data_IF_985512201130
#
_entry.id   IF_985512201130
#
_cell.length_a   1.000
_cell.length_b   1.000
_cell.length_c   1.000
_cell.angle_alpha   90.00
_cell.angle_beta   90.00
_cell.angle_gamma   90.00
#
_symmetry.space_group_name_H-M   'P 1'
#
loop_
_entity.id
_entity.type
_entity.pdbx_description
1 polymer ?
#
# COMPACT_ATOMS: atom_id res chain seq x y z
N UNK A 1 -2.41 -0.22 -24.77
CA UNK A 1 -2.09 0.87 -25.36
C UNK A 1 -1.12 1.72 -24.05
N UNK A 2 -1.75 2.27 -23.22
CA UNK A 2 -1.20 3.20 -21.78
C UNK A 2 -0.50 1.84 -21.08
N UNK A 3 -1.52 1.08 -20.51
CA UNK A 3 -1.27 -0.40 -19.61
C UNK A 3 0.70 -0.70 -19.60
N UNK A 4 0.84 -1.12 -21.38
CA UNK A 4 1.45 -1.52 -22.23
C UNK A 4 2.85 -0.47 -21.99
N UNK A 5 2.65 1.13 -22.00
CA UNK A 5 3.57 1.86 -22.09
C UNK A 5 4.17 2.12 -20.74
N UNK A 6 3.61 2.20 -19.68
CA UNK A 6 4.00 2.52 -18.20
C UNK A 6 4.56 0.98 -18.17
N UNK A 7 4.01 -0.05 -18.15
CA UNK A 7 4.71 -1.14 -18.04
C UNK A 7 6.08 -1.19 -18.76
N UNK A 8 6.46 -0.60 -19.76
CA UNK A 8 7.44 -0.25 -20.59
C UNK A 8 8.53 0.79 -20.38
N UNK A 9 7.80 1.75 -19.70
CA UNK A 9 8.47 3.04 -19.33
C UNK A 9 9.26 1.84 -17.75
N UNK A 10 8.58 1.24 -17.18
CA UNK A 10 9.26 1.08 -15.88
C UNK A 10 10.11 -0.16 -15.61
N UNK A 11 10.15 -1.01 -17.31
CA UNK A 11 10.96 -1.94 -17.42
C UNK A 11 12.51 -1.20 -17.93
N UNK A 12 12.15 -0.08 -18.78
CA UNK A 12 13.12 0.20 -19.38
C UNK A 12 13.92 1.28 -18.30
N UNK A 13 13.28 1.91 -17.30
CA UNK A 13 13.96 2.18 -16.18
C UNK A 13 15.18 1.54 -15.44
N UNK A 14 14.16 0.11 -14.72
CA UNK A 14 14.83 -0.83 -14.50
C UNK A 14 16.05 -1.32 -14.94
N UNK A 15 16.10 -2.06 -16.05
CA UNK A 15 17.28 -1.89 -17.30
C UNK A 15 18.37 -0.88 -16.96
N UNK A 16 18.07 0.23 -16.69
CA UNK A 16 19.42 0.88 -17.05
C UNK A 16 19.89 1.20 -15.21
N UNK A 17 18.74 0.87 -14.32
CA UNK A 17 19.55 1.06 -12.99
C UNK A 17 20.63 -0.53 -13.09
N UNK A 18 19.80 -1.80 -13.43
CA UNK A 18 20.47 -3.02 -13.78
C UNK A 18 21.86 -2.83 -14.30
N UNK A 19 22.25 -1.74 -14.91
CA UNK A 19 23.54 -1.77 -15.55
C UNK A 19 24.72 -1.16 -14.85
N UNK A 20 23.85 -0.75 -13.19
CA UNK A 20 24.88 -0.30 -12.50
C UNK A 20 24.72 -0.74 -11.05
N UNK A 21 23.90 -1.68 -11.36
CA UNK A 21 23.13 -1.98 -9.56
C UNK A 21 23.95 -3.24 -9.47
N UNK A 22 24.54 -3.81 -8.22
CA UNK A 22 25.21 -4.94 -7.62
C UNK A 22 24.43 -5.88 -7.00
N UNK A 23 25.09 -7.73 -7.27
CA UNK A 23 24.02 -8.51 -7.41
C UNK A 23 23.22 -8.98 -6.35
N UNK A 24 23.37 -8.09 -5.27
CA UNK A 24 22.74 -7.95 -3.64
C UNK A 24 22.27 -6.78 -3.78
N UNK A 25 21.36 -6.60 -4.67
CA UNK A 25 21.05 -4.43 -4.66
C UNK A 25 19.67 -5.51 -5.67
N UNK A 26 18.14 -5.14 -5.14
CA UNK A 26 16.86 -5.26 -5.76
C UNK A 26 16.10 -4.04 -6.01
N UNK A 27 14.91 -4.05 -7.34
CA UNK A 27 14.11 -3.04 -7.69
C UNK A 27 13.17 -3.25 -7.29
N UNK A 28 12.90 -2.56 -6.44
CA UNK A 28 11.32 -2.36 -6.06
C UNK A 28 10.66 -0.84 -6.93
N UNK A 29 9.35 -0.44 -6.50
CA UNK A 29 8.64 0.54 -6.95
C UNK A 29 7.73 0.69 -6.03
N UNK A 30 6.79 1.73 -5.85
CA UNK A 30 5.90 2.48 -4.95
C UNK A 30 4.45 2.04 -6.08
N UNK A 31 3.85 0.82 -6.24
CA UNK A 31 2.85 0.74 -6.41
C UNK A 31 1.55 1.28 -5.37
N UNK A 32 0.39 1.69 -5.84
CA UNK A 32 -0.39 2.45 -5.54
C UNK A 32 -1.94 1.70 -6.10
N UNK A 33 -2.83 0.91 -5.15
CA UNK A 33 -4.11 0.43 -5.42
C UNK A 33 -5.53 1.65 -4.60
N UNK A 34 -6.41 1.14 -4.89
CA UNK A 34 -7.38 1.88 -4.15
C UNK A 34 -8.17 1.34 -3.25
N UNK A 35 -8.05 2.37 -2.36
CA UNK A 35 -8.26 2.02 -0.15
C UNK A 35 -9.04 2.95 0.16
N UNK A 36 -10.45 2.97 -0.71
CA UNK A 36 -11.48 3.48 -0.19
C UNK A 36 -11.42 5.11 0.08
N UNK A 37 -10.53 5.91 -0.99
CA UNK A 37 -10.09 6.83 -0.68
C UNK A 37 -9.30 7.17 0.03
N UNK A 38 -8.55 6.03 0.52
CA UNK A 38 -6.77 6.92 1.16
C UNK A 38 -5.70 6.91 -0.01
N UNK A 39 -5.94 6.43 -0.95
CA UNK A 39 -4.98 5.97 -1.75
C UNK A 39 -5.68 6.13 -3.97
N UNK A 40 -4.61 6.62 -4.31
CA UNK A 40 -4.97 6.98 -5.60
C UNK A 40 -6.01 5.96 -6.78
N UNK A 41 -5.99 4.66 -6.29
CA UNK A 41 -6.52 3.67 -6.50
C UNK A 41 -5.43 2.79 -8.09
N UNK A 42 -6.91 2.09 -8.08
CA UNK A 42 -6.38 1.31 -9.14
C UNK A 42 -6.52 1.99 -10.35
N UNK A 43 -5.53 2.06 -10.97
CA UNK A 43 -5.35 3.45 -12.11
C UNK A 43 -6.36 2.73 -13.93
N UNK A 44 -7.00 2.79 -14.29
CA UNK A 44 -7.70 2.85 -15.33
C UNK A 44 -6.37 2.26 -16.57
N UNK A 45 -5.09 3.57 -16.52
CA UNK A 45 -4.16 3.09 -16.85
C UNK A 45 -2.78 2.04 -16.68
N UNK A 46 -2.89 1.61 -15.54
CA UNK A 46 -2.05 0.72 -14.87
C UNK A 46 -2.50 -0.88 -14.87
N UNK A 47 -1.72 -2.10 -15.43
CA UNK A 47 -2.20 -2.95 -14.56
C UNK A 47 -0.88 -3.51 -13.68
N UNK A 48 -1.03 -3.71 -12.75
CA UNK A 48 -0.40 -3.98 -11.43
C UNK A 48 0.52 -4.97 -11.67
N UNK A 49 -0.32 -5.85 -12.80
CA UNK A 49 0.28 -7.30 -12.68
C UNK A 49 1.64 -7.20 -14.00
N UNK A 50 1.13 -6.48 -14.65
CA UNK A 50 1.84 -6.64 -15.79
C UNK A 50 3.24 -5.42 -15.20
N UNK A 51 2.96 -4.58 -14.70
CA UNK A 51 3.87 -3.40 -14.50
C UNK A 51 4.83 -4.26 -13.02
N UNK A 52 4.63 -4.96 -12.22
CA UNK A 52 5.43 -6.15 -11.51
C UNK A 52 6.52 -6.66 -12.07
N UNK A 53 6.25 -7.44 -13.43
CA UNK A 53 7.28 -7.62 -13.90
C UNK A 53 8.55 -6.86 -13.83
N UNK A 54 8.52 -5.59 -13.64
CA UNK A 54 9.78 -5.14 -14.02
C UNK A 54 10.51 -4.70 -12.73
N UNK A 55 10.07 -5.01 -11.74
CA UNK A 55 10.66 -5.10 -10.29
C UNK A 55 10.84 -6.09 -9.84
N UNK A 56 11.73 -6.45 -8.99
CA UNK A 56 12.43 -8.06 -8.28
C UNK A 56 11.31 -8.05 -7.01
N UNK A 57 11.20 -7.23 -6.27
CA UNK A 57 10.27 -7.29 -5.10
C UNK A 57 8.73 -5.83 -5.36
N UNK A 58 7.32 -6.50 -5.29
CA UNK A 58 6.58 -5.44 -5.05
C UNK A 58 6.50 -4.84 -4.38
N UNK A 59 6.81 -3.16 -4.30
CA UNK A 59 6.59 -2.56 -3.52
C UNK A 59 5.00 -1.71 -3.12
N UNK A 60 4.59 -1.00 -2.41
CA UNK A 60 3.41 -0.25 -2.37
C UNK A 60 3.26 0.89 -1.17
N UNK A 61 1.92 1.82 -1.43
CA UNK A 61 2.11 2.60 -0.44
C UNK A 61 0.50 2.12 -0.10
N UNK A 62 0.65 2.15 1.57
CA UNK A 62 -0.75 1.75 1.92
C UNK A 62 -1.07 2.64 2.88
N UNK A 63 -2.13 3.78 2.58
CA UNK A 63 -2.44 4.35 3.30
C UNK A 63 -4.09 4.16 3.90
N UNK A 64 -4.60 4.33 5.51
CA UNK A 64 -5.64 3.63 5.81
C UNK A 64 -5.49 4.87 6.97
N UNK A 65 -7.63 4.85 7.23
CA UNK A 65 -7.77 5.83 8.39
C UNK A 65 -7.14 5.44 10.30
N UNK A 66 -7.12 6.27 10.77
CA UNK A 66 -6.13 6.29 11.86
C UNK A 66 -7.52 6.30 13.32
N UNK A 67 -7.45 5.98 14.61
CA UNK A 67 -8.64 5.87 15.37
C UNK A 67 -9.52 5.53 15.12
N UNK A 68 -10.86 5.60 15.53
CA UNK A 68 -12.03 4.39 15.65
C UNK A 68 -12.44 3.87 14.41
N UNK A 69 -11.58 5.02 13.09
CA UNK A 69 -12.13 4.13 11.55
C UNK A 69 -11.09 2.99 11.38
N UNK A 70 -9.70 2.99 12.15
CA UNK A 70 -9.01 1.95 11.98
C UNK A 70 -9.65 0.40 11.81
N UNK A 71 -9.90 -0.39 10.70
CA UNK A 71 -10.49 -1.48 10.76
C UNK A 71 -9.54 -2.68 10.63
N UNK A 72 -8.64 -2.05 9.74
CA UNK A 72 -7.39 -3.50 9.46
C UNK A 72 -7.79 -3.99 8.20
N UNK A 73 -9.10 -3.72 7.19
CA UNK A 73 -9.26 -4.11 5.54
C UNK A 73 -8.42 -3.55 4.88
N UNK A 74 -7.80 -2.08 5.04
CA UNK A 74 -6.99 -1.69 4.04
C UNK A 74 -5.94 -2.10 3.91
N UNK A 75 -5.67 -2.35 5.06
CA UNK A 75 -3.91 -3.13 5.31
C UNK A 75 -4.63 -4.85 4.58
N UNK A 76 -5.19 -5.12 5.15
CA UNK A 76 -5.38 -6.49 4.61
C UNK A 76 -5.78 -6.54 3.17
N UNK A 77 -6.61 -5.80 2.73
CA UNK A 77 -6.59 -5.83 0.66
C UNK A 77 -5.59 -5.43 0.53
N UNK A 78 -4.87 -4.33 0.83
CA UNK A 78 -3.54 -4.13 -0.04
C UNK A 78 -2.20 -5.22 0.24
N UNK A 79 -2.19 -5.50 1.23
CA UNK A 79 -1.34 -6.93 0.77
C UNK A 79 -1.84 -7.56 -0.11
N UNK A 80 -3.13 -8.22 0.48
CA UNK A 80 -3.87 -9.27 -0.95
C UNK A 80 -3.83 -8.81 -2.16
N UNK A 81 -4.27 -7.87 -2.50
CA UNK A 81 -3.78 -7.29 -3.82
C UNK A 81 -1.83 -7.59 -4.20
N UNK A 82 -1.49 -6.79 -3.64
CA UNK A 82 0.32 -6.68 -3.88
C UNK A 82 0.88 -7.43 -3.97
N UNK A 83 0.08 -8.63 -2.99
CA UNK A 83 0.91 -10.40 -3.55
C UNK A 83 0.70 -10.94 -4.15
N UNK A 84 -0.82 -10.64 -4.71
CA UNK A 84 -1.26 -11.22 -6.44
C UNK A 84 -0.57 -10.78 -7.38
N UNK A 85 0.15 -9.78 -7.63
CA UNK A 85 1.00 -9.27 -8.18
C UNK A 85 2.45 -10.46 -8.45
N UNK A 86 2.12 -10.72 -7.84
CA UNK A 86 3.56 -12.10 -7.60
C UNK A 86 3.92 -13.21 -7.05
N UNK A 87 2.31 -14.19 -7.70
CA UNK A 87 1.80 -15.25 -7.23
C UNK A 87 2.03 -15.62 -5.85
N UNK A 88 2.07 -14.73 -5.10
CA UNK A 88 1.28 -14.60 -3.68
C UNK A 88 3.26 -14.56 -2.87
N UNK A 89 3.94 -14.25 -3.42
CA UNK A 89 5.07 -13.59 -2.77
C UNK A 89 5.26 -12.35 -1.86
N UNK A 90 6.17 -12.31 -1.01
CA UNK A 90 5.94 -11.06 0.10
C UNK A 90 6.23 -9.75 -0.84
N UNK A 91 6.25 -8.55 -0.09
CA UNK A 91 5.70 -7.49 -0.54
C UNK A 91 6.54 -6.65 0.24
N UNK A 92 6.77 -5.19 0.02
CA UNK A 92 7.41 -4.18 1.07
C UNK A 92 6.06 -3.13 0.53
N UNK A 93 6.22 -2.61 2.32
CA UNK A 93 5.37 -1.51 2.00
C UNK A 93 6.20 -0.14 2.32
N UNK A 94 6.44 0.80 0.84
CA UNK A 94 7.66 1.54 0.65
C UNK A 94 6.58 2.98 1.43
N UNK A 95 5.63 3.13 1.74
CA UNK A 95 5.23 3.64 2.28
C UNK A 95 3.51 3.57 3.37
N UNK A 96 3.61 4.49 4.23
CA UNK A 96 2.21 4.19 5.02
C UNK A 96 2.21 5.37 5.98
N UNK A 97 1.40 5.66 6.58
CA UNK A 97 1.28 7.04 7.27
C UNK A 97 1.90 6.68 8.29
N UNK A 98 2.78 8.16 9.18
CA UNK A 98 3.16 7.75 10.18
C UNK A 98 2.23 8.51 11.07
N UNK A 99 1.70 9.74 11.37
CA UNK A 99 0.75 10.27 12.09
C UNK A 99 -0.27 10.66 11.33
N UNK A 100 -1.04 10.00 10.51
CA UNK A 100 -2.25 10.38 9.69
C UNK A 100 -2.16 11.93 8.32
N UNK A 101 -2.55 11.27 7.55
CA UNK A 101 -2.22 13.00 6.76
C UNK A 101 -3.91 13.52 6.61
N UNK A 102 -4.51 13.21 6.10
CA UNK A 102 -6.21 13.79 6.05
C UNK A 102 -6.95 13.80 7.53
N UNK A 103 -6.91 13.34 8.43
CA UNK A 103 -7.41 12.79 10.17
C UNK A 103 -6.16 13.46 11.10
N UNK A 104 -6.61 12.56 12.34
CA UNK A 104 -5.74 12.35 13.60
C UNK A 104 -4.57 11.97 13.48
N UNK A 105 -4.42 12.36 15.01
CA UNK A 105 -2.60 11.14 14.95
C UNK A 105 -3.39 10.07 15.21
N UNK A 106 -2.99 8.80 15.23
CA UNK A 106 -3.53 7.51 15.59
C UNK A 106 -3.23 7.29 17.33
N UNK A 107 -4.09 6.74 17.61
CA UNK A 107 -4.51 6.50 19.14
C UNK A 107 -2.77 5.35 19.69
N UNK A 108 -2.82 5.98 21.06
CA UNK A 108 -1.36 4.83 22.24
C UNK A 108 -1.41 3.58 21.21
N UNK A 109 -0.47 2.92 20.82
CA UNK A 109 -0.93 1.50 20.58
C UNK A 109 -0.53 1.25 18.99
N UNK A 110 -1.71 1.98 18.13
CA UNK A 110 -2.08 2.31 16.76
C UNK A 110 -0.54 2.19 15.86
N UNK A 111 -0.05 2.77 15.68
CA UNK A 111 1.16 2.90 14.84
C UNK A 111 1.65 1.63 15.19
N UNK A 112 2.07 1.10 16.16
CA UNK A 112 3.02 -0.68 16.30
C UNK A 112 1.57 -1.60 16.15
N UNK A 113 0.33 -1.03 16.20
CA UNK A 113 -0.43 -2.50 15.81
C UNK A 113 -0.53 -2.08 14.23
N UNK A 114 -0.66 -1.25 13.36
CA UNK A 114 -0.58 -0.69 12.08
C UNK A 114 0.50 -1.60 11.69
N UNK A 115 1.89 -0.97 12.27
CA UNK A 115 3.14 -2.34 11.51
C UNK A 115 2.63 -3.55 11.71
N UNK A 116 2.60 -4.27 12.90
CA UNK A 116 2.33 -5.81 12.88
C UNK A 116 0.94 -6.13 11.96
N UNK A 117 0.27 -5.44 11.72
CA UNK A 117 -1.38 -5.52 10.73
C UNK A 117 -0.23 -6.06 8.99
N UNK A 118 0.45 -4.98 9.09
CA UNK A 118 1.51 -5.07 7.44
C UNK A 118 2.37 -6.49 7.75
N UNK A 119 3.11 -6.64 8.30
CA UNK A 119 3.81 -7.69 8.54
C UNK A 119 3.00 -9.16 8.54
N UNK A 120 1.76 -9.05 9.39
CA UNK A 120 0.94 -10.41 9.57
C UNK A 120 0.30 -10.40 7.93
N UNK A 121 0.07 -9.40 7.14
CA UNK A 121 -0.23 -9.59 6.02
C UNK A 121 0.46 -10.36 5.04
N UNK A 122 1.89 -9.86 4.98
CA UNK A 122 3.15 -10.36 4.70
C UNK A 122 4.08 -9.55 3.42
N UNK A 123 3.59 -8.56 4.49
CA UNK A 123 4.83 -7.27 4.61
C UNK A 123 6.28 -7.77 5.16
N UNK A 124 7.23 -7.92 4.14
CA UNK A 124 8.85 -7.84 4.85
C UNK A 124 9.16 -6.67 5.34
N UNK A 125 8.88 -5.80 5.09
CA UNK A 125 9.60 -4.51 5.04
C UNK A 125 7.99 -2.83 5.51
N UNK A 126 8.08 -2.26 6.27
CA UNK A 126 6.98 -1.26 6.56
C UNK A 126 8.15 0.21 6.80
N UNK A 127 8.12 1.12 5.83
CA UNK A 127 8.61 2.69 5.80
C UNK A 127 7.81 3.82 5.54
N UNK A 128 7.40 4.60 6.37
CA UNK A 128 6.38 5.57 7.33
C UNK A 128 6.89 6.83 6.25
N UNK A 129 5.82 7.34 5.60
CA UNK A 129 5.57 8.34 5.09
C UNK A 129 5.40 9.21 6.00
N UNK A 130 6.39 10.36 6.71
CA UNK A 130 8.06 9.60 6.52
C UNK A 130 8.86 10.32 8.00
N UNK A 131 9.76 10.84 7.50
CA UNK A 131 10.53 11.08 9.11
C UNK A 131 10.52 12.18 9.63
N UNK A 132 9.97 13.48 8.96
CA UNK A 132 9.76 14.58 9.77
C UNK A 132 8.61 15.05 9.12
N UNK A 133 7.79 15.65 9.89
CA UNK A 133 6.68 16.52 9.24
C UNK A 133 7.56 17.53 8.42
N UNK A 134 6.60 17.86 7.29
CA UNK A 134 6.82 18.82 5.93
C UNK A 134 7.00 19.97 6.16
N UNK A 135 7.97 20.78 5.85
CA UNK A 135 8.57 22.34 6.26
C UNK A 135 7.91 23.51 4.74
N UNK A 136 7.97 22.36 3.79
CA UNK A 136 8.02 23.16 2.85
C UNK A 136 7.23 22.36 1.53
N UNK A 137 6.82 23.28 0.58
CA UNK A 137 6.35 22.72 -0.67
C UNK A 137 4.74 22.08 -0.82
N UNK A 138 4.19 21.27 -1.44
CA UNK A 138 2.84 20.99 -1.45
C UNK A 138 2.54 20.13 0.00
N UNK A 139 3.43 19.40 0.44
CA UNK A 139 3.06 18.26 1.58
C UNK A 139 3.51 19.12 2.72
N UNK A 140 3.08 20.14 2.81
CA UNK A 140 3.54 21.40 4.13
C UNK A 140 2.84 20.52 5.60
N UNK A 141 1.67 20.23 5.60
CA UNK A 141 1.13 19.70 6.21
C UNK A 141 0.75 18.34 6.74
N UNK A 142 1.52 17.41 5.52
CA UNK A 142 2.04 16.52 6.58
C UNK A 142 2.66 15.33 7.77
N UNK A 143 2.30 15.24 8.23
CA UNK A 143 2.87 14.59 9.72
C UNK A 143 3.98 13.01 9.47
N UNK A 144 5.05 13.46 9.79
CA UNK A 144 5.96 12.55 9.68
C UNK A 144 6.06 11.61 11.05
N UNK A 145 7.36 10.96 11.23
CA UNK A 145 7.57 10.25 12.66
C UNK A 145 7.88 11.16 13.57
N UNK A 146 9.06 12.27 13.17
CA UNK A 146 9.11 13.72 13.42
C UNK A 146 7.73 15.00 13.71
N UNK A 147 7.88 15.84 14.79
CA UNK A 147 6.61 16.53 14.38
C UNK A 147 7.73 17.86 13.69
N UNK A 148 6.95 18.72 13.72
CA UNK A 148 7.46 20.43 12.47
C UNK A 148 8.24 20.89 13.52
N UNK A 149 8.46 20.74 14.76
CA UNK A 149 9.83 20.83 15.73
C UNK A 149 11.16 20.27 15.43
N UNK A 150 11.11 18.95 14.90
CA UNK A 150 11.63 17.95 14.85
C UNK A 150 12.03 17.03 15.60
N UNK A 151 11.43 17.35 16.98
CA UNK A 151 11.34 16.77 18.26
C UNK A 151 10.55 15.54 18.27
N UNK A 152 11.19 14.75 19.35
CA UNK A 152 10.14 13.11 19.40
C UNK A 152 8.95 13.09 20.00
N UNK A 153 8.08 13.13 19.36
CA UNK A 153 6.95 12.56 20.03
C UNK A 153 6.04 11.78 20.32
N UNK A 154 4.58 11.25 20.98
CA UNK A 154 4.47 9.81 21.28
C UNK A 154 4.60 9.02 19.97
N UNK A 155 4.34 9.23 18.60
CA UNK A 155 4.22 8.40 17.42
C UNK A 155 6.08 8.04 17.51
N UNK A 156 6.90 8.90 17.12
CA UNK A 156 8.17 8.93 17.24
C UNK A 156 8.74 7.89 18.17
N UNK A 157 7.91 7.61 19.20
CA UNK A 157 8.39 6.82 20.47
C UNK A 157 7.85 5.55 20.32
N UNK A 158 6.82 5.55 19.91
CA UNK A 158 5.98 3.91 19.26
C UNK A 158 6.38 3.40 18.03
N UNK A 159 6.93 4.07 17.16
CA UNK A 159 7.94 3.26 15.89
C UNK A 159 9.25 2.82 16.71
N UNK A 160 10.25 3.41 17.55
CA UNK A 160 11.22 2.84 18.26
C UNK A 160 10.95 1.42 18.83
N UNK A 161 9.90 1.84 19.48
CA UNK A 161 9.50 -0.03 20.39
C UNK A 161 9.27 -0.82 19.21
N UNK A 162 8.24 -0.42 18.27
CA UNK A 162 8.22 -1.80 17.46
C UNK A 162 9.37 -2.14 16.42
N UNK A 163 10.41 -0.81 15.84
CA UNK A 163 11.57 -1.57 15.73
C UNK A 163 12.64 -2.10 16.32
N UNK A 164 12.80 -1.44 17.67
CA UNK A 164 13.41 -3.15 18.60
C UNK A 164 12.86 -3.79 19.30
N UNK A 165 11.39 -4.46 19.11
CA UNK A 165 10.53 -5.28 19.13
C UNK A 165 11.20 -6.35 17.54
N UNK A 166 11.03 -6.11 16.48
CA UNK A 166 11.72 -6.88 14.79
C UNK A 166 12.88 -6.56 15.27
N UNK A 167 13.78 -6.33 16.22
CA UNK A 167 15.00 -6.48 15.69
C UNK A 167 15.73 -7.31 17.04
N UNK A 168 15.32 -8.08 17.54
CA UNK A 168 15.10 -9.01 18.31
C UNK A 168 15.05 -10.27 17.48
N UNK A 169 15.94 -11.36 17.35
CA UNK A 169 16.10 -12.04 16.09
C UNK A 169 14.84 -13.35 16.61
N UNK A 170 14.62 -13.49 17.99
CA UNK A 170 13.35 -14.46 18.19
C UNK A 170 12.02 -13.99 17.90
N UNK A 171 11.62 -12.56 17.57
CA UNK A 171 10.78 -12.25 16.95
C UNK A 171 10.82 -11.82 15.16
N UNK A 172 11.75 -11.31 14.72
CA UNK A 172 11.91 -10.26 13.56
C UNK A 172 11.93 -12.07 12.23
N UNK A 173 12.82 -13.22 13.20
CA UNK A 173 13.12 -14.03 12.14
C UNK A 173 11.40 -14.75 11.83
N UNK A 174 10.66 -14.67 12.98
CA UNK A 174 9.40 -14.99 13.01
C UNK A 174 8.39 -14.36 11.89
N UNK A 175 8.77 -13.01 11.98
CA UNK A 175 7.83 -12.01 10.71
C UNK A 175 8.18 -12.04 9.54
N UNK A 176 8.91 -12.25 9.32
CA UNK A 176 9.36 -12.17 7.63
C UNK A 176 8.97 -13.52 6.96
N UNK A 177 8.86 -13.39 5.95
CA UNK A 177 8.18 -14.30 4.66
C UNK A 177 7.15 -14.89 5.45
N UNK A 178 6.25 -14.34 5.49
CA UNK A 178 5.03 -15.25 6.40
C UNK A 178 4.05 -15.81 4.86
N UNK A 179 3.89 -16.86 5.31
CA UNK A 179 2.74 -17.32 3.94
C UNK A 179 0.95 -17.35 4.53
N UNK A 180 0.56 -16.88 3.86
CA UNK A 180 -1.02 -16.23 4.08
C UNK A 180 -1.59 -17.88 3.46
N UNK A 181 -2.41 -18.48 3.87
CA UNK A 181 -3.23 -19.84 3.65
C UNK A 181 -4.90 -18.85 3.45
N UNK A 182 -4.58 -18.73 1.91
CA UNK A 182 -5.98 -17.88 1.26
C UNK A 182 -7.01 -19.65 0.90
N UNK A 183 -7.98 -19.12 1.46
CA UNK A 183 -9.06 -20.34 1.07
C UNK A 183 -10.05 -19.56 -0.01
N UNK A 184 -10.29 -18.01 -0.45
CA UNK A 184 -10.41 -17.87 -1.57
C UNK A 184 -9.77 -17.33 -2.15
N UNK A 185 -10.22 -16.84 -3.42
CA UNK A 185 -10.05 -16.17 -4.31
C UNK A 185 -10.68 -15.08 -5.03
N UNK A 186 -10.76 -13.76 -5.05
CA UNK A 186 -11.43 -12.35 -6.41
C UNK A 186 -10.49 -12.53 -7.66
N UNK A 187 -11.03 -12.73 -8.51
CA UNK A 187 -10.86 -12.63 -9.94
C UNK A 187 -11.01 -10.74 -9.58
N UNK A 188 -10.41 -10.41 -10.34
CA UNK A 188 -10.37 -8.66 -10.74
C UNK A 188 -9.76 -8.92 -11.84
N UNK A 189 -10.18 -7.30 -12.67
CA UNK A 189 -10.11 -7.92 -13.86
C UNK A 189 -9.81 -5.93 -14.85
N UNK A 190 -8.80 -5.98 -14.87
CA UNK A 190 -8.77 -4.44 -15.40
C UNK A 190 -8.97 -4.35 -16.58
N UNK A 191 -9.64 -4.59 -17.59
CA UNK A 191 -10.39 -4.54 -18.66
C UNK A 191 -11.49 -4.04 -18.48
N UNK A 192 -12.73 -4.84 -16.88
CA UNK A 192 -13.47 -4.54 -16.65
C UNK A 192 -13.43 -2.79 -16.35
N UNK A 193 -12.57 -3.17 -15.17
CA UNK A 193 -12.72 -1.18 -14.53
C UNK A 193 -12.19 -0.62 -15.14
N UNK A 194 -11.75 -0.72 -16.55
CA UNK A 194 -11.25 0.60 -17.34
C UNK A 194 -13.09 0.85 -18.85
N UNK A 195 -13.38 -0.50 -18.66
CA UNK A 195 -14.71 -0.33 -19.41
C UNK A 195 -15.90 0.18 -18.39
N UNK A 196 -16.03 0.22 -16.94
CA UNK A 196 -16.84 1.07 -16.68
C UNK A 196 -16.71 2.51 -16.10
N UNK A 197 -14.94 2.61 -16.29
CA UNK A 197 -14.96 4.49 -15.84
C UNK A 197 -15.05 5.07 -17.10
N UNK A 198 -14.96 4.20 -18.10
CA UNK A 198 -15.05 4.93 -19.66
C UNK A 198 -16.93 5.15 -20.36
N UNK A 199 -17.33 4.23 -19.94
CA UNK A 199 -18.43 3.39 -20.57
C UNK A 199 -19.30 3.38 -18.99
N UNK A 200 -19.45 4.84 -18.40
CA UNK A 200 -20.18 4.53 -17.39
C UNK A 200 -22.07 4.64 -17.57
N UNK A 201 -22.36 3.13 -16.56
CA UNK A 201 -23.65 2.74 -17.12
C UNK A 201 -24.50 3.77 -15.85
N UNK A 202 -24.49 4.82 -16.32
CA UNK A 202 -25.42 6.29 -16.08
C UNK A 202 -26.76 5.39 -15.51
N UNK A 203 -26.62 4.54 -14.75
CA UNK A 203 -27.94 4.05 -14.61
C UNK A 203 -28.93 5.61 -14.39
N UNK A 204 -30.39 5.18 -15.46
CA UNK A 204 -31.07 6.32 -14.93
C UNK A 204 -32.07 6.05 -13.50
N UNK A 205 -31.40 6.24 -12.51
CA UNK A 205 -31.73 5.68 -11.44
C UNK A 205 -31.88 6.87 -10.68
N UNK A 206 -32.57 7.33 -9.84
CA UNK A 206 -32.62 8.49 -9.30
C UNK A 206 -31.70 9.07 -8.12
N UNK A 207 -30.73 8.51 -7.83
CA UNK A 207 -30.03 8.35 -6.73
C UNK A 207 -28.24 8.42 -7.55
N UNK A 208 -28.19 8.74 -8.72
CA UNK A 208 -26.98 9.61 -9.49
C UNK A 208 -25.48 8.57 -8.97
N UNK A 209 -24.98 7.36 -8.75
CA UNK A 209 -23.89 7.23 -8.90
C UNK A 209 -24.25 5.72 -9.54
N UNK A 210 -22.87 5.85 -10.42
CA UNK A 210 -22.66 4.93 -11.53
C UNK A 210 -21.91 3.70 -10.82
N UNK A 211 -22.04 2.84 -10.69
CA UNK A 211 -21.74 1.56 -10.48
C UNK A 211 -20.31 1.97 -10.77
N UNK A 212 -19.14 1.54 -9.85
CA UNK A 212 -17.65 1.78 -9.80
C UNK A 212 -17.30 0.24 -9.72
N UNK A 213 -16.34 -0.22 -10.67
CA UNK A 213 -15.80 -1.51 -10.45
C UNK A 213 -15.41 -2.14 -9.06
N UNK A 214 -14.06 -0.82 -8.66
CA UNK A 214 -13.62 -0.95 -7.34
C UNK A 214 -14.50 -1.15 -6.17
N UNK A 215 -15.54 -0.21 -6.03
CA UNK A 215 -16.71 -0.56 -5.05
C UNK A 215 -16.84 -1.79 -5.02
N UNK A 216 -17.49 -2.44 -6.23
CA UNK A 216 -17.96 -4.03 -6.26
C UNK A 216 -16.65 -4.27 -5.45
N UNK A 217 -15.63 -4.74 -5.92
CA UNK A 217 -14.17 -6.06 -5.45
C UNK A 217 -14.28 -5.72 -3.84
N UNK A 218 -14.17 -4.29 -3.64
CA UNK A 218 -14.18 -4.03 -2.30
C UNK A 218 -15.30 -4.42 -0.98
N UNK A 219 -16.17 -4.19 -1.74
CA UNK A 219 -17.76 -5.05 -0.61
C UNK A 219 -17.57 -6.50 -1.01
N UNK A 220 -17.06 -6.83 -1.88
CA UNK A 220 -17.14 -8.30 -1.89
C UNK A 220 -16.29 -8.76 -1.13
N UNK A 221 -14.78 -8.47 -1.02
CA UNK A 221 -13.92 -8.35 0.26
C UNK A 221 -14.15 -8.35 1.33
N UNK A 222 -14.58 -6.84 1.51
CA UNK A 222 -15.46 -6.69 2.87
C UNK A 222 -16.08 -7.88 3.79
N UNK A 223 -17.06 -8.21 2.63
CA UNK A 223 -18.08 -9.22 2.82
C UNK A 223 -17.19 -10.68 3.49
N UNK A 224 -15.97 -10.70 2.84
CA UNK A 224 -14.86 -12.04 2.90
C UNK A 224 -14.28 -11.70 4.18
N UNK A 225 -13.75 -10.91 4.52
CA UNK A 225 -12.44 -10.33 5.64
C UNK A 225 -13.71 -10.42 7.14
#
# INVERSE_FOLDING_TARGET
FRRDQVRAFLQWQADIVREYAHDNQFITHNFDFEWRGYSFGVQPAVDHFKASTAVDITGVDIYHPTEDDLTGKEIAFGGDMTRSTKDGRNYLVLETEAQGQHGWVPFPGQLRLQAYSHLASGADMVEYWHWHSIHNSFETYWKGLLSHDLEPNPTYREAGVFGREIAKPEVGERLVHLKKRNKVAIMVSNESLSALDWFLIESGFPFGGGLKYNDVVRNVYDALF
#
